data_IF_092588184242
#
_entry.id   IF_092588184242
#
_cell.length_a   1.000
_cell.length_b   1.000
_cell.length_c   1.000
_cell.angle_alpha   90.00
_cell.angle_beta   90.00
_cell.angle_gamma   90.00
#
_symmetry.space_group_name_H-M   'P 1'
#
loop_
_entity.id
_entity.type
_entity.pdbx_description
1 polymer ?
#
# COMPACT_ATOMS: atom_id res chain seq x y z
N UNK A 1 11.99 -0.98 -17.01
CA UNK A 1 12.08 -1.73 -16.63
C UNK A 1 10.44 -2.40 -16.14
N UNK A 2 9.76 -2.98 -16.30
CA UNK A 2 8.78 -3.70 -15.56
C UNK A 2 9.24 -4.96 -14.72
N UNK A 3 8.79 -5.51 -13.65
CA UNK A 3 9.14 -6.71 -12.73
C UNK A 3 8.33 -7.20 -13.07
N UNK A 4 9.03 -8.71 -13.27
CA UNK A 4 7.92 -10.14 -13.49
C UNK A 4 7.02 -10.03 -14.61
N UNK A 5 7.19 -9.40 -15.41
CA UNK A 5 6.00 -8.88 -16.77
C UNK A 5 5.43 -10.12 -17.44
N UNK A 6 5.75 -11.51 -16.99
CA UNK A 6 5.33 -12.27 -17.47
C UNK A 6 4.56 -13.37 -16.27
N UNK A 7 4.19 -12.84 -14.97
CA UNK A 7 3.50 -13.12 -13.63
C UNK A 7 1.64 -13.07 -14.35
N UNK A 8 1.54 -12.43 -14.96
CA UNK A 8 -0.10 -12.79 -15.38
C UNK A 8 -0.14 -13.94 -16.21
N UNK A 9 0.75 -14.81 -16.94
CA UNK A 9 0.88 -16.24 -17.10
C UNK A 9 1.10 -17.08 -16.19
N UNK A 10 1.40 -16.71 -14.65
CA UNK A 10 1.14 -18.04 -13.41
C UNK A 10 0.16 -18.77 -13.67
N UNK A 11 0.53 -19.83 -13.25
CA UNK A 11 -0.87 -20.50 -12.57
C UNK A 11 -1.45 -20.21 -11.38
N UNK A 12 -2.99 -19.82 -11.56
CA UNK A 12 -4.10 -19.50 -10.62
C UNK A 12 -4.70 -21.03 -9.73
N UNK A 13 -4.56 -20.56 -8.74
CA UNK A 13 -5.31 -21.52 -8.49
C UNK A 13 -7.05 -21.34 -7.97
N UNK A 14 -7.48 -20.31 -7.63
CA UNK A 14 -9.11 -20.51 -8.16
C UNK A 14 -9.46 -19.78 -9.49
N UNK A 15 -9.14 -18.49 -9.65
CA UNK A 15 -9.59 -18.00 -10.64
C UNK A 15 -9.21 -18.59 -11.99
N UNK A 16 -10.44 -19.13 -13.30
CA UNK A 16 -10.07 -19.65 -14.06
C UNK A 16 -9.41 -19.41 -14.98
N UNK A 17 -9.07 -18.02 -15.41
CA UNK A 17 -7.89 -17.21 -16.50
C UNK A 17 -7.53 -16.05 -15.35
N UNK A 18 -6.38 -15.54 -16.03
CA UNK A 18 -5.54 -14.21 -15.22
C UNK A 18 -6.24 -13.21 -15.44
N UNK A 19 -7.20 -12.85 -16.09
CA UNK A 19 -8.49 -11.36 -16.74
C UNK A 19 -9.84 -11.60 -16.13
N UNK A 20 -9.94 -12.79 -15.63
CA UNK A 20 -11.64 -13.06 -15.07
C UNK A 20 -11.64 -11.99 -14.14
N UNK A 21 -11.46 -11.08 -13.26
CA UNK A 21 -11.52 -10.29 -12.27
C UNK A 21 -11.05 -8.52 -12.48
N UNK A 22 -10.23 -8.57 -13.94
CA UNK A 22 -9.64 -7.63 -14.38
C UNK A 22 -11.23 -6.57 -14.50
N UNK A 23 -10.68 -5.10 -13.82
CA UNK A 23 -11.70 -4.05 -14.06
C UNK A 23 -11.68 -3.21 -15.28
N UNK A 24 -12.37 -2.80 -15.52
CA UNK A 24 -12.59 -2.00 -16.73
C UNK A 24 -11.68 -1.09 -16.84
N UNK A 25 -10.91 -0.72 -15.98
CA UNK A 25 -9.79 0.26 -16.76
C UNK A 25 -9.30 1.63 -15.95
N UNK A 26 -7.92 1.63 -15.65
CA UNK A 26 -8.43 3.43 -15.12
C UNK A 26 -8.70 4.35 -15.83
N UNK A 27 -8.61 6.01 -15.18
CA UNK A 27 -9.20 6.57 -15.89
C UNK A 27 -7.87 7.52 -17.36
N UNK A 28 -8.44 6.95 -18.19
CA UNK A 28 -7.28 7.24 -19.38
C UNK A 28 -7.46 8.97 -19.48
N UNK A 29 -6.05 9.80 -19.63
CA UNK A 29 -6.44 11.31 -20.27
C UNK A 29 -6.93 11.52 -21.45
N UNK A 30 -6.49 10.62 -22.42
CA UNK A 30 -7.00 10.62 -23.90
C UNK A 30 -8.78 10.06 -23.88
N UNK A 31 -9.62 9.72 -23.37
CA UNK A 31 -10.85 9.56 -23.13
C UNK A 31 -11.67 10.17 -21.77
N UNK A 32 -11.05 10.71 -20.61
CA UNK A 32 -11.35 11.56 -19.60
C UNK A 32 -10.76 12.24 -18.87
N UNK A 33 -10.26 13.22 -19.25
CA UNK A 33 -9.44 14.19 -19.14
C UNK A 33 -9.95 14.85 -17.31
N UNK A 34 -11.06 15.23 -17.44
CA UNK A 34 -11.46 15.49 -16.15
C UNK A 34 -10.99 14.68 -15.04
N UNK A 35 -11.57 13.64 -15.22
CA UNK A 35 -11.15 12.38 -14.31
C UNK A 35 -10.04 12.21 -13.92
N UNK A 36 -9.19 12.46 -14.48
CA UNK A 36 -7.69 11.98 -15.26
C UNK A 36 -6.88 12.76 -14.29
N UNK A 37 -7.51 14.43 -14.08
CA UNK A 37 -6.89 15.45 -13.51
C UNK A 37 -7.58 15.51 -12.03
N UNK A 38 -8.09 15.11 -11.93
CA UNK A 38 -8.85 15.12 -10.55
C UNK A 38 -8.41 14.19 -9.41
N UNK A 39 -7.95 12.71 -10.22
CA UNK A 39 -7.20 11.53 -9.52
C UNK A 39 -5.51 12.20 -9.53
N UNK A 40 -5.18 13.27 -10.38
CA UNK A 40 -3.99 13.95 -9.70
C UNK A 40 -3.85 14.55 -8.70
N UNK A 41 -4.63 15.44 -8.97
CA UNK A 41 -5.30 16.78 -7.77
C UNK A 41 -5.44 16.08 -6.80
N UNK A 42 -5.89 15.31 -6.56
CA UNK A 42 -6.34 14.31 -5.00
C UNK A 42 -5.39 14.14 -4.64
N UNK A 43 -4.01 13.08 -5.27
CA UNK A 43 -2.73 12.97 -4.47
C UNK A 43 -2.14 14.29 -4.16
N UNK A 44 -2.07 15.52 -4.87
CA UNK A 44 -1.55 16.47 -4.41
C UNK A 44 -2.11 17.27 -3.34
N UNK A 45 -3.31 17.46 -3.35
CA UNK A 45 -4.37 17.73 -1.86
C UNK A 45 -3.96 17.03 -1.15
N UNK A 46 -4.06 15.56 -1.02
CA UNK A 46 -3.22 14.89 0.00
C UNK A 46 -1.80 14.93 0.45
N UNK A 47 -1.07 15.11 -0.26
CA UNK A 47 0.28 15.51 0.18
C UNK A 47 0.44 16.93 0.51
N UNK A 48 -0.25 17.60 0.34
CA UNK A 48 -0.25 19.31 1.08
C UNK A 48 -1.21 19.18 2.85
N UNK A 49 -1.47 17.36 2.79
CA UNK A 49 -1.83 17.39 4.14
C UNK A 49 -0.97 16.44 5.40
N UNK A 50 -0.04 15.92 4.77
CA UNK A 50 1.03 15.24 5.22
C UNK A 50 1.48 15.52 6.21
N UNK A 51 1.00 14.45 7.51
CA UNK A 51 1.51 14.87 8.74
C UNK A 51 2.17 13.50 9.38
N UNK A 52 1.93 13.40 10.53
CA UNK A 52 3.05 12.17 11.82
C UNK A 52 1.78 10.66 11.13
N UNK A 53 0.64 10.78 11.28
CA UNK A 53 -0.02 9.40 10.98
C UNK A 53 -0.11 9.20 9.57
N UNK A 54 -0.47 9.81 8.45
CA UNK A 54 -0.70 9.67 7.38
C UNK A 54 0.56 9.03 6.65
N UNK A 55 2.26 9.56 7.17
CA UNK A 55 3.30 9.39 6.91
C UNK A 55 3.80 7.56 7.29
N UNK A 56 3.56 7.26 8.78
CA UNK A 56 3.63 6.20 9.55
C UNK A 56 3.20 5.27 8.75
N UNK A 57 1.64 5.38 8.36
CA UNK A 57 1.07 4.26 7.90
C UNK A 57 1.50 4.07 6.22
N UNK A 58 1.92 5.00 5.74
CA UNK A 58 2.29 5.07 4.22
C UNK A 58 4.32 4.05 4.37
N UNK A 59 4.88 4.34 5.28
CA UNK A 59 5.96 3.79 5.57
C UNK A 59 5.47 2.37 6.03
N UNK A 60 4.93 1.89 6.89
CA UNK A 60 4.63 0.79 7.94
C UNK A 60 3.88 -0.16 6.76
N UNK A 61 3.35 0.17 6.01
CA UNK A 61 2.80 -0.71 4.63
C UNK A 61 3.59 -0.88 3.67
N UNK A 62 4.46 -0.10 3.62
CA UNK A 62 5.43 0.51 2.16
C UNK A 62 5.71 -0.88 1.73
N UNK A 63 6.55 -2.11 2.86
CA UNK A 63 7.24 -3.10 2.42
C UNK A 63 8.22 -3.06 1.44
N UNK A 64 9.13 -2.37 1.61
CA UNK A 64 10.47 -2.47 0.47
C UNK A 64 11.21 -3.47 0.25
N UNK A 65 11.89 -3.18 -0.47
CA UNK A 65 12.91 -4.23 -0.99
C UNK A 65 13.16 -5.83 -0.80
N UNK A 66 13.67 -5.29 0.97
CA UNK A 66 14.16 -5.91 1.48
C UNK A 66 13.42 -6.48 2.71
N UNK A 67 12.02 -6.56 2.45
CA UNK A 67 11.18 -6.88 3.43
C UNK A 67 10.56 -8.40 2.91
N UNK A 68 9.83 -8.61 3.61
CA UNK A 68 8.85 -9.85 3.16
C UNK A 68 7.67 -9.39 1.87
N UNK A 69 8.06 -8.06 1.10
CA UNK A 69 7.05 -7.54 0.74
C UNK A 69 5.35 -7.35 1.13
N UNK A 70 4.21 -7.12 0.15
CA UNK A 70 3.17 -6.78 0.93
C UNK A 70 2.41 -8.41 0.97
N UNK A 71 2.85 -9.68 0.37
CA UNK A 71 2.33 -10.52 0.20
C UNK A 71 2.81 -11.24 1.54
N UNK A 72 4.23 -11.55 1.97
CA UNK A 72 4.57 -11.94 2.81
C UNK A 72 4.32 -11.18 4.31
N UNK A 73 3.91 -9.94 4.43
CA UNK A 73 3.30 -9.32 5.22
C UNK A 73 2.09 -9.82 5.59
N UNK A 74 1.17 -10.29 4.95
CA UNK A 74 0.04 -11.09 5.31
C UNK A 74 0.10 -12.62 5.79
N UNK A 75 1.19 -12.99 5.29
CA UNK A 75 1.68 -13.85 6.47
C UNK A 75 1.88 -14.15 7.19
N UNK A 76 2.94 -13.19 7.71
CA UNK A 76 3.35 -12.68 9.60
C UNK A 76 1.61 -12.39 10.09
N UNK A 77 0.86 -12.02 9.56
CA UNK A 77 -0.72 -11.56 10.20
C UNK A 77 -0.84 -12.82 10.47
N UNK A 78 -1.40 -13.35 9.19
CA UNK A 78 -1.92 -14.79 9.57
C UNK A 78 -1.42 -15.70 10.38
N UNK A 79 -0.25 -15.85 10.43
CA UNK A 79 1.00 -16.83 11.63
C UNK A 79 0.33 -15.81 13.06
N UNK A 80 0.19 -14.65 12.92
CA UNK A 80 0.48 -14.32 14.34
C UNK A 80 -0.93 -14.80 14.96
N UNK A 81 -1.91 -14.58 14.26
CA UNK A 81 -3.37 -14.62 14.53
C UNK A 81 -3.86 -16.29 14.49
N UNK A 82 -2.95 -17.03 13.92
CA UNK A 82 -3.08 -18.67 14.48
C UNK A 82 -2.53 -18.95 15.52
N UNK A 83 -0.87 -18.26 16.16
CA UNK A 83 -0.37 -18.21 17.44
C UNK A 83 -1.67 -17.70 18.40
N UNK A 84 -2.10 -16.78 18.33
CA UNK A 84 -3.06 -16.16 19.18
C UNK A 84 -4.63 -17.06 19.04
N UNK A 85 -4.34 -17.18 18.75
CA UNK A 85 -5.92 -18.39 18.65
C UNK A 85 -5.39 -19.89 19.10
N UNK A 86 -4.41 -20.27 19.30
CA UNK A 86 -3.81 -21.52 19.74
C UNK A 86 -4.39 -22.60 18.71
N UNK A 87 -4.08 -21.94 17.59
CA UNK A 87 -4.45 -23.48 16.12
C UNK A 87 -3.83 -24.64 16.22
N UNK A 88 -4.20 -25.71 15.59
CA UNK A 88 -3.77 -26.67 15.59
C UNK A 88 -2.75 -26.66 14.34
N UNK A 89 -1.66 -27.66 14.39
CA UNK A 89 -1.42 -27.58 12.92
C UNK A 89 -1.48 -28.24 11.59
N UNK A 90 -2.87 -28.68 11.82
CA UNK A 90 -3.47 -28.87 10.50
C UNK A 90 -4.47 -27.67 10.03
N UNK A 91 -5.04 -26.97 11.64
CA UNK A 91 -5.93 -25.64 11.42
C UNK A 91 -5.12 -24.67 10.70
N UNK A 92 -3.62 -24.72 11.39
CA UNK A 92 -2.86 -23.46 10.88
C UNK A 92 -2.69 -24.05 9.20
N UNK A 93 -2.06 -24.84 8.60
CA UNK A 93 -1.76 -25.19 7.64
C UNK A 93 -2.82 -24.61 6.69
N UNK A 94 -4.25 -24.96 7.45
CA UNK A 94 -5.80 -24.83 6.09
C UNK A 94 -5.41 -23.19 6.48
N UNK A 95 -5.39 -22.22 7.16
CA UNK A 95 -5.12 -20.66 7.30
C UNK A 95 -3.79 -20.05 6.12
N UNK A 96 -3.16 -20.73 6.12
CA UNK A 96 -1.96 -20.28 5.47
C UNK A 96 -1.70 -21.23 3.96
N UNK A 97 -2.30 -22.25 3.96
CA UNK A 97 -3.00 -22.39 2.37
C UNK A 97 -4.16 -21.62 1.63
N UNK A 98 -5.01 -21.39 2.53
CA UNK A 98 -6.06 -19.70 2.08
C UNK A 98 -5.60 -18.77 2.02
N UNK A 99 -4.52 -18.17 2.35
CA UNK A 99 -4.12 -16.83 2.79
C UNK A 99 -2.79 -17.27 1.12
N UNK A 100 -2.25 -18.31 1.07
CA UNK A 100 -1.37 -18.18 0.45
C UNK A 100 -1.95 -18.40 -1.47
N UNK A 101 -3.03 -18.83 -1.44
CA UNK A 101 -3.38 -19.10 -2.64
C UNK A 101 -4.57 -17.77 -2.99
N UNK A 102 -4.95 -16.79 -2.35
CA UNK A 102 -5.35 -15.79 -2.00
C UNK A 102 -4.54 -14.71 -2.66
N UNK A 103 -2.95 -14.72 -2.32
CA UNK A 103 -1.93 -13.74 -2.80
C UNK A 103 -1.39 -13.97 -3.57
N UNK A 104 -1.26 -15.65 -4.25
CA UNK A 104 -1.14 -15.88 -5.78
C UNK A 104 -1.65 -15.34 -6.85
N UNK A 105 -2.87 -15.52 -6.35
CA UNK A 105 -4.18 -15.32 -7.38
C UNK A 105 -3.99 -13.92 -7.86
N UNK A 106 -4.33 -13.23 -6.41
CA UNK A 106 -4.16 -11.86 -6.61
C UNK A 106 -2.84 -10.88 -7.35
N UNK A 107 -1.76 -11.41 -7.30
CA UNK A 107 -0.10 -11.34 -7.58
C UNK A 107 -0.51 -11.58 -9.12
N UNK A 108 -1.31 -12.61 -9.79
CA UNK A 108 -1.60 -12.95 -11.38
C UNK A 108 -2.53 -11.56 -11.63
N UNK A 109 -3.68 -11.69 -11.30
CA UNK A 109 -4.53 -10.87 -11.57
C UNK A 109 -3.85 -9.73 -11.37
N UNK A 110 -3.34 -8.94 -10.62
CA UNK A 110 -2.75 -7.82 -10.37
C UNK A 110 -1.63 -7.30 -12.01
N UNK A 111 -0.50 -8.04 -11.80
CA UNK A 111 0.07 -8.37 -13.29
C UNK A 111 -0.90 -8.64 -14.33
N UNK A 112 -2.11 -9.07 -14.18
CA UNK A 112 -2.15 -8.84 -15.49
C UNK A 112 -3.09 -7.61 -15.73
N UNK A 113 -3.13 -7.10 -15.14
CA UNK A 113 -3.94 -5.70 -14.70
C UNK A 113 -2.76 -4.75 -15.70
N UNK A 114 -1.63 -4.33 -14.84
CA UNK A 114 -0.70 -3.71 -15.01
C UNK A 114 -0.48 -3.77 -16.42
N UNK A 115 -0.02 -5.19 -16.81
CA UNK A 115 0.26 -5.19 -18.33
C UNK A 115 -0.80 -4.80 -18.99
N UNK A 116 -1.85 -4.98 -19.13
CA UNK A 116 -2.86 -4.86 -20.22
C UNK A 116 -3.21 -2.92 -20.35
N UNK A 117 -3.11 -2.13 -18.73
CA UNK A 117 -3.52 -1.06 -19.37
C UNK A 117 -2.02 -0.18 -19.42
N UNK A 118 -1.11 -0.58 -18.57
CA UNK A 118 0.04 0.08 -18.82
C UNK A 118 -0.02 1.32 -18.20
N UNK A 119 -0.54 1.59 -17.08
CA UNK A 119 -0.47 2.78 -16.77
C UNK A 119 0.05 3.72 -16.28
N UNK A 120 0.05 5.11 -16.30
CA UNK A 120 1.30 5.81 -15.35
C UNK A 120 0.69 5.90 -14.28
N UNK A 121 2.29 6.51 -13.45
CA UNK A 121 2.39 6.70 -11.89
C UNK A 121 1.82 8.36 -11.98
N UNK A 122 1.29 8.68 -10.68
CA UNK A 122 1.29 9.95 -9.62
C UNK A 122 2.25 10.59 -10.61
N UNK A 123 3.88 10.22 -10.05
CA UNK A 123 4.56 10.73 -10.39
C UNK A 123 4.66 11.82 -11.70
N UNK A 124 4.41 10.86 -12.91
CA UNK A 124 4.24 11.25 -14.23
C UNK A 124 2.66 12.29 -14.27
N UNK A 125 2.04 11.75 -14.15
CA UNK A 125 0.73 12.73 -13.91
C UNK A 125 0.74 14.16 -13.62
N UNK A 126 1.60 13.70 -12.24
CA UNK A 126 1.79 15.25 -11.48
C UNK A 126 2.58 16.02 -12.35
N UNK A 127 4.13 15.40 -12.39
CA UNK A 127 5.08 16.35 -13.02
C UNK A 127 4.97 16.88 -14.80
N UNK A 128 4.13 15.83 -15.54
CA UNK A 128 4.01 16.57 -17.25
C UNK A 128 2.58 17.09 -17.16
N UNK A 129 1.76 16.30 -16.12
CA UNK A 129 0.32 17.23 -16.40
C UNK A 129 -0.04 18.78 -16.42
N UNK A 130 0.78 19.20 -14.91
CA UNK A 130 1.06 20.43 -14.45
C UNK A 130 2.43 21.03 -14.20
N UNK A 131 3.31 20.39 -15.16
CA UNK A 131 4.80 21.02 -15.31
C UNK A 131 5.34 22.50 -15.35
N UNK A 132 3.99 23.41 -15.80
CA UNK A 132 4.28 24.84 -15.43
C UNK A 132 3.52 25.70 -14.60
N UNK A 133 2.97 24.43 -13.21
CA UNK A 133 2.05 25.37 -12.12
C UNK A 133 3.00 24.98 -11.35
N UNK A 134 2.62 25.95 -9.81
CA UNK A 134 3.43 25.03 -8.47
C UNK A 134 1.96 24.44 -7.77
N UNK A 135 2.45 23.95 -6.53
CA UNK A 135 1.53 22.92 -5.98
C UNK A 135 1.91 22.86 -4.22
N UNK A 136 1.06 22.53 -3.67
CA UNK A 136 1.09 22.66 -2.42
C UNK A 136 1.48 20.86 -2.16
N UNK A 137 2.62 20.49 -1.15
CA UNK A 137 2.27 19.24 -1.43
C UNK A 137 4.13 19.13 -0.49
N UNK A 138 4.12 17.70 0.00
CA UNK A 138 5.35 17.48 1.09
C UNK A 138 6.80 17.96 0.07
N UNK A 139 7.53 18.75 0.47
CA UNK A 139 8.69 19.52 0.55
C UNK A 139 9.79 18.56 0.15
N UNK A 140 9.92 17.14 0.03
CA UNK A 140 11.09 16.61 0.40
C UNK A 140 11.25 15.93 2.42
N UNK A 141 12.52 15.73 2.31
CA UNK A 141 12.95 14.65 3.62
C UNK A 141 13.30 16.23 4.82
N UNK A 142 11.77 16.08 5.91
CA UNK A 142 12.20 17.11 6.98
C UNK A 142 11.98 18.61 6.63
N UNK A 143 11.40 18.59 5.44
CA UNK A 143 11.00 20.16 4.86
C UNK A 143 9.36 20.22 5.39
N UNK A 144 8.35 19.48 5.26
CA UNK A 144 7.09 19.37 5.61
C UNK A 144 6.92 19.85 4.60
N UNK A 145 5.51 20.65 4.39
CA UNK A 145 4.50 20.69 3.30
C UNK A 145 4.84 22.67 2.97
N UNK A 146 5.24 22.82 1.84
CA UNK A 146 5.35 23.20 0.89
C UNK A 146 4.88 23.72 -0.57
N UNK A 147 5.07 24.83 -1.03
CA UNK A 147 4.81 25.11 -2.47
C UNK A 147 6.30 24.75 -3.36
N UNK A 148 5.82 23.94 -4.02
CA UNK A 148 7.04 23.02 -4.72
C UNK A 148 6.54 23.14 -6.47
N UNK A 149 7.42 23.38 -7.12
CA UNK A 149 7.17 23.16 -8.68
C UNK A 149 6.68 21.87 -8.82
N UNK A 150 5.18 21.47 -9.77
CA UNK A 150 4.69 20.62 -10.11
C UNK A 150 5.82 19.52 -10.82
N UNK A 151 6.43 20.07 -11.54
CA UNK A 151 7.50 19.54 -12.29
C UNK A 151 8.94 18.88 -11.65
N UNK A 152 8.63 19.24 -10.71
CA UNK A 152 9.92 18.86 -9.26
C UNK A 152 9.26 17.56 -8.19
N UNK A 153 7.93 17.48 -8.50
CA UNK A 153 7.28 17.06 -7.15
C UNK A 153 7.55 15.96 -6.86
N UNK A 154 7.56 15.48 -6.03
CA UNK A 154 8.01 13.63 -5.22
C UNK A 154 6.67 13.14 -4.58
N UNK A 155 6.50 12.22 -4.29
CA UNK A 155 5.90 11.14 -3.62
C UNK A 155 6.52 10.96 -2.20
N UNK A 156 5.59 11.02 -1.28
CA UNK A 156 6.25 10.24 0.21
C UNK A 156 7.28 9.58 0.00
N UNK A 157 8.32 9.06 -0.46
CA UNK A 157 9.03 7.54 -0.03
C UNK A 157 10.46 8.25 -0.32
N UNK A 158 11.34 7.18 0.33
CA UNK A 158 12.45 7.08 0.54
C UNK A 158 13.28 7.42 -0.23
N UNK A 159 14.44 8.12 -0.56
CA UNK A 159 15.07 8.95 -1.30
C UNK A 159 15.73 7.64 -2.52
N UNK A 160 16.27 7.18 -1.70
CA UNK A 160 16.76 5.33 -1.98
C UNK A 160 16.06 4.54 -2.94
N UNK A 161 14.47 4.34 -2.85
CA UNK A 161 13.67 3.92 -3.16
C UNK A 161 13.05 4.57 -4.33
N UNK A 162 13.03 4.52 -5.56
CA UNK A 162 12.15 4.70 -6.59
C UNK A 162 11.17 4.22 -6.84
N UNK A 163 9.98 5.35 -7.71
CA UNK A 163 8.42 4.58 -6.75
C UNK A 163 8.73 3.40 -8.02
N UNK A 164 7.90 2.27 -8.06
CA UNK A 164 8.30 0.87 -8.02
C UNK A 164 8.01 0.76 -9.69
N UNK A 165 9.17 -0.03 -9.93
CA UNK A 165 9.31 -0.43 -11.00
C UNK A 165 8.57 -1.62 -12.14
N UNK A 166 7.02 -0.78 -12.21
CA UNK A 166 5.66 -1.78 -12.58
C UNK A 166 5.05 -0.71 -13.19
N UNK A 167 3.75 -1.03 -14.08
CA UNK A 167 2.80 0.03 -14.04
C UNK A 167 1.81 0.36 -12.78
N UNK A 168 0.94 1.54 -12.46
CA UNK A 168 0.36 2.07 -11.79
C UNK A 168 -0.88 1.47 -11.54
N UNK A 169 -1.77 1.50 -12.61
CA UNK A 169 -2.92 0.91 -12.41
C UNK A 169 -3.21 -0.94 -12.87
N UNK A 170 -3.54 -1.85 -11.30
CA UNK A 170 -3.90 -1.49 -10.24
C UNK A 170 -3.16 -1.62 -9.26
N UNK A 171 -3.45 -1.11 -8.11
CA UNK A 171 -2.35 -1.24 -6.73
C UNK A 171 -2.99 -2.77 -6.12
N UNK A 172 -1.26 -3.50 -6.63
CA UNK A 172 -0.86 -4.89 -6.23
C UNK A 172 -1.12 -4.58 -4.26
N UNK A 173 -0.47 -3.53 -3.90
CA UNK A 173 -0.84 -3.82 -1.91
C UNK A 173 -2.51 -4.07 -1.95
N UNK A 174 -3.55 -3.08 -2.49
CA UNK A 174 -4.68 -3.14 -2.39
C UNK A 174 -5.26 -4.39 -2.68
N UNK A 175 -4.90 -4.89 -3.50
CA UNK A 175 -5.50 -6.23 -4.17
C UNK A 175 -4.92 -7.29 -3.31
N UNK A 176 -3.56 -7.29 -3.02
CA UNK A 176 -3.00 -8.22 -2.06
C UNK A 176 -4.05 -8.43 -0.75
N UNK A 177 -3.94 -6.88 -0.06
CA UNK A 177 -4.56 -6.86 0.84
C UNK A 177 -5.79 -7.16 1.25
N UNK A 178 -6.59 -6.97 0.34
CA UNK A 178 -8.34 -6.94 0.17
C UNK A 178 -8.22 -8.35 0.24
N UNK A 179 -7.49 -9.51 -0.61
CA UNK A 179 -8.04 -10.66 -0.83
C UNK A 179 -7.58 -10.98 0.38
N UNK A 180 -6.18 -11.19 1.27
CA UNK A 180 -5.93 -11.95 2.73
C UNK A 180 -6.84 -11.15 3.92
N UNK A 181 -6.81 -10.03 3.95
CA UNK A 181 -7.99 -9.76 4.68
C UNK A 181 -9.13 -10.65 4.48
N UNK A 182 -9.64 -10.42 3.38
CA UNK A 182 -11.24 -11.02 3.13
C UNK A 182 -11.16 -13.12 3.35
N UNK A 183 -9.77 -13.21 3.05
CA UNK A 183 -10.08 -14.41 3.30
C UNK A 183 -9.47 -15.44 4.79
N UNK A 184 -9.22 -14.35 5.65
CA UNK A 184 -8.90 -14.15 7.12
C UNK A 184 -10.09 -13.99 7.53
N UNK A 185 -10.71 -13.26 7.17
CA UNK A 185 -12.31 -13.06 7.63
C UNK A 185 -13.35 -14.16 7.77
N UNK A 186 -13.02 -14.92 6.20
CA UNK A 186 -13.70 -16.20 6.05
C UNK A 186 -13.23 -17.48 7.22
N UNK A 187 -12.16 -17.46 6.91
CA UNK A 187 -11.44 -18.20 8.15
C UNK A 187 -12.08 -18.41 9.62
N UNK A 188 -11.69 -16.82 10.30
CA UNK A 188 -11.87 -16.80 11.69
C UNK A 188 -12.65 -16.42 12.15
N UNK A 189 -14.01 -15.02 11.40
CA UNK A 189 -14.85 -14.11 11.29
C UNK A 189 -13.80 -13.26 11.68
N UNK A 190 -14.98 -11.90 11.68
CA UNK A 190 -14.66 -10.80 11.57
C UNK A 190 -13.73 -9.94 12.20
N UNK A 191 -13.19 -10.16 13.46
CA UNK A 191 -12.43 -10.18 14.99
C UNK A 191 -10.81 -10.38 14.21
N UNK A 192 -9.98 -8.85 14.24
CA UNK A 192 -8.95 -8.80 14.11
C UNK A 192 -7.97 -9.67 15.20
N UNK A 193 -7.14 -10.39 14.90
CA UNK A 193 -6.49 -11.39 15.81
C UNK A 193 -6.00 -11.72 15.54
N UNK A 194 -4.58 -10.54 14.88
CA UNK A 194 -3.57 -10.66 14.98
C UNK A 194 -2.74 -9.11 16.41
N UNK A 195 -1.85 -8.86 16.19
CA UNK A 195 -1.49 -7.91 17.28
C UNK A 195 -2.54 -6.67 16.94
N UNK A 196 -3.25 -6.38 17.82
CA UNK A 196 -4.30 -5.33 17.66
C UNK A 196 -4.21 -3.99 17.41
N UNK A 197 -3.07 -3.30 18.24
CA UNK A 197 -2.41 -2.45 18.14
C UNK A 197 -0.78 -2.36 17.63
N UNK A 198 -0.11 -1.65 16.87
CA UNK A 198 1.46 -1.25 16.82
C UNK A 198 1.91 0.10 17.32
N UNK A 199 2.60 0.49 17.88
CA UNK A 199 3.79 1.46 18.70
C UNK A 199 4.20 1.96 17.69
N UNK A 200 4.35 2.92 17.54
CA UNK A 200 5.87 3.16 16.13
C UNK A 200 6.08 4.66 17.00
N UNK A 201 6.98 4.30 17.67
CA UNK A 201 7.80 5.42 19.09
C UNK A 201 7.94 6.29 17.94
N UNK A 202 8.30 7.90 18.10
CA UNK A 202 8.81 8.88 18.39
C UNK A 202 10.23 8.84 17.29
N UNK A 203 10.33 9.32 16.38
CA UNK A 203 11.70 9.81 15.80
C UNK A 203 12.04 8.81 14.72
N UNK A 204 11.27 7.65 14.89
CA UNK A 204 11.71 6.30 14.13
C UNK A 204 11.81 6.27 12.90
N UNK A 205 10.87 6.94 11.81
CA UNK A 205 10.77 7.43 10.20
C UNK A 205 11.68 6.79 9.91
N UNK A 206 11.30 6.40 8.54
CA UNK A 206 12.38 5.57 7.58
C UNK A 206 13.22 6.63 6.78
N UNK A 207 12.36 7.88 6.65
CA UNK A 207 12.84 9.18 5.70
C UNK A 207 12.66 10.10 6.29
N UNK A 208 12.68 10.45 7.61
CA UNK A 208 12.70 11.56 8.28
C UNK A 208 12.95 11.36 9.94
N UNK A 209 13.83 10.43 10.00
CA UNK A 209 14.29 9.70 11.13
C UNK A 209 14.91 10.76 12.06
N UNK A 210 14.94 10.89 13.42
CA UNK A 210 15.59 11.67 14.30
C UNK A 210 16.68 11.00 14.54
N UNK A 211 17.82 12.43 14.47
CA UNK A 211 19.40 12.47 14.14
C UNK A 211 19.92 13.01 15.35
N UNK A 212 20.45 12.55 16.37
CA UNK A 212 20.67 13.39 17.75
C UNK A 212 22.06 13.81 17.45
N UNK A 213 22.47 15.15 17.93
CA UNK A 213 23.98 15.90 17.70
C UNK A 213 25.71 14.90 17.79
N UNK A 214 26.07 15.32 16.86
CA UNK A 214 27.29 14.00 16.74
C UNK A 214 27.22 12.59 16.29
N UNK A 215 25.85 12.57 15.53
CA UNK A 215 25.44 11.32 14.87
C UNK A 215 25.88 11.49 13.12
N UNK A 216 26.20 10.32 12.12
CA UNK A 216 26.29 11.22 10.87
C UNK A 216 24.74 11.09 10.42
N UNK A 217 24.86 12.39 9.31
CA UNK A 217 23.85 13.11 9.24
C UNK A 217 23.23 13.64 10.11
N UNK A 218 23.43 14.35 10.92
CA UNK A 218 22.85 15.16 11.97
C UNK A 218 23.27 16.67 11.98
N UNK A 219 21.81 17.29 11.22
CA UNK A 219 21.60 19.08 11.40
C UNK A 219 20.58 19.06 12.24
N UNK A 220 21.77 20.49 12.58
CA UNK A 220 20.62 21.26 13.94
C UNK A 220 19.47 21.84 13.13
N UNK A 221 18.47 21.96 14.46
CA UNK A 221 17.41 22.22 14.02
C UNK A 221 16.43 21.26 12.90
N UNK A 222 16.62 20.07 12.16
CA UNK A 222 15.89 19.86 10.99
C UNK A 222 15.80 18.37 11.94
N UNK A 223 16.88 17.51 12.00
CA UNK A 223 16.80 15.98 12.50
C UNK A 223 16.46 15.86 14.01
N UNK A 224 16.80 16.82 14.44
CA UNK A 224 16.62 16.97 16.07
C UNK A 224 15.33 17.76 16.56
N UNK A 225 14.52 17.94 15.74
CA UNK A 225 13.46 19.27 16.11
C UNK A 225 11.91 18.07 15.46
N UNK A 226 10.96 17.57 16.55
CA UNK A 226 9.87 16.76 15.82
C UNK A 226 9.15 17.79 14.77
N UNK A 227 8.51 17.25 13.64
CA UNK A 227 7.37 17.99 13.16
C UNK A 227 6.20 17.61 14.08
N UNK A 228 5.40 18.77 14.14
CA UNK A 228 4.43 19.48 15.28
C UNK A 228 2.83 19.45 14.27
N UNK A 229 3.02 18.77 12.46
CA UNK A 229 1.97 19.31 11.48
C UNK A 229 2.52 19.52 10.13
N UNK A 230 1.55 19.10 9.12
CA UNK A 230 1.81 19.36 7.71
C UNK A 230 3.27 20.26 7.39
N UNK A 231 2.91 22.10 7.90
CA UNK A 231 4.15 22.67 7.50
C UNK A 231 5.05 22.60 8.21
N UNK A 232 5.40 21.78 9.24
CA UNK A 232 6.24 21.87 10.08
C UNK A 232 7.48 21.22 9.57
N UNK A 233 8.94 22.00 9.96
CA UNK A 233 10.37 20.98 9.61
C UNK A 233 10.44 20.09 10.87
N UNK A 234 11.12 19.15 10.75
CA UNK A 234 11.33 17.82 11.83
C UNK A 234 11.57 16.76 11.12
N UNK A 235 11.88 15.72 12.30
CA UNK A 235 11.93 14.35 12.00
C UNK A 235 10.43 13.84 12.14
N UNK A 236 10.39 12.84 12.21
CA UNK A 236 8.40 12.20 11.92
C UNK A 236 9.03 10.74 12.71
N UNK A 237 8.23 10.39 13.64
CA UNK A 237 7.03 10.73 14.11
C UNK A 237 7.40 12.05 14.81
N UNK A 238 6.74 12.99 15.47
CA UNK A 238 7.13 14.09 16.20
C UNK A 238 6.47 13.91 17.73
N UNK A 239 6.02 12.06 17.88
CA UNK A 239 5.31 11.81 19.32
C UNK A 239 5.05 10.37 18.60
N UNK A 240 4.74 9.52 19.66
CA UNK A 240 4.49 7.97 19.33
C UNK A 240 3.15 8.27 18.63
N UNK A 241 3.09 7.23 17.84
CA UNK A 241 2.15 7.16 16.64
C UNK A 241 1.48 5.11 16.66
N UNK A 242 0.24 5.16 17.33
CA UNK A 242 -0.68 3.81 17.04
C UNK A 242 -1.41 3.81 16.18
N UNK A 243 -1.29 2.69 15.70
CA UNK A 243 -2.24 1.68 14.33
C UNK A 243 -3.08 0.75 15.38
N UNK A 244 -4.15 0.99 15.31
CA UNK A 244 -5.18 -0.36 15.81
C UNK A 244 -6.24 -0.41 14.41
N UNK A 245 -6.53 -1.88 14.75
CA UNK A 245 -7.69 -2.26 14.10
C UNK A 245 -8.52 -3.36 14.68
N UNK A 246 -9.67 -3.27 14.54
CA UNK A 246 -10.95 -4.08 15.21
C UNK A 246 -11.03 -5.12 13.98
N UNK A 247 -11.14 -4.97 13.12
CA UNK A 247 -11.61 -6.24 11.76
C UNK A 247 -10.65 -6.47 10.92
N UNK A 248 -10.58 -7.25 9.92
CA UNK A 248 -9.39 -7.36 8.74
C UNK A 248 -9.42 -6.73 7.99
N UNK A 249 -10.61 -6.08 7.44
CA UNK A 249 -10.12 -5.66 6.52
C UNK A 249 -10.29 -3.49 6.97
N UNK A 250 -10.22 -3.51 8.26
CA UNK A 250 -9.82 -2.37 8.29
C UNK A 250 -8.19 -1.97 8.15
N UNK A 251 -7.14 -3.10 8.58
CA UNK A 251 -6.08 -3.66 8.44
C UNK A 251 -5.92 -3.59 6.91
N UNK A 252 -6.94 -4.39 5.99
CA UNK A 252 -6.37 -4.82 4.54
C UNK A 252 -6.95 -3.33 3.45
N UNK A 253 -7.80 -2.66 4.39
CA UNK A 253 -8.40 -1.02 3.26
C UNK A 253 -7.46 -0.29 3.52
N UNK A 254 -6.81 -0.03 5.12
CA UNK A 254 -5.75 1.02 5.74
C UNK A 254 -4.48 0.52 4.42
N UNK A 255 -3.81 -0.75 4.51
CA UNK A 255 -2.39 -1.34 3.69
C UNK A 255 -2.57 -0.62 1.81
N UNK A 256 -4.48 -0.69 1.45
CA UNK A 256 -4.44 -0.61 0.70
C UNK A 256 -3.75 1.30 0.48
N UNK A 257 -4.87 2.11 1.06
CA UNK A 257 -5.13 3.15 0.80
C UNK A 257 -3.48 3.90 1.34
N UNK A 258 -3.12 3.28 1.84
CA UNK A 258 -1.66 4.20 2.49
C UNK A 258 -0.59 4.29 1.26
N UNK A 259 -1.00 3.45 0.30
CA UNK A 259 -0.70 3.93 -1.48
C UNK A 259 -0.86 5.42 -2.06
N UNK A 260 -1.86 5.58 -1.87
CA UNK A 260 -2.36 6.95 -2.11
C UNK A 260 -1.81 8.12 -0.90
N UNK A 261 -1.64 7.53 -0.04
CA UNK A 261 -1.50 8.34 1.17
C UNK A 261 0.58 8.78 0.88
N UNK A 262 1.29 7.88 0.10
CA UNK A 262 2.70 7.66 -0.03
C UNK A 262 2.56 8.49 -1.21
N UNK A 263 1.71 8.61 -2.68
CA UNK A 263 1.29 9.24 -3.56
C UNK A 263 1.74 8.64 -4.58
N UNK A 264 1.67 7.16 -4.73
CA UNK A 264 2.45 5.97 -5.61
C UNK A 264 1.28 5.73 -6.62
N UNK A 265 -0.43 5.92 -5.77
CA UNK A 265 -1.37 4.78 -6.87
C UNK A 265 -2.18 6.42 -6.23
N UNK A 266 -3.00 5.99 -7.51
CA UNK A 266 -4.27 7.12 -7.47
C UNK A 266 -5.60 6.13 -6.52
N UNK A 267 -6.63 7.18 -6.15
CA UNK A 267 -7.68 6.08 -5.61
C UNK A 267 -8.36 5.42 -6.55
N UNK A 268 -8.41 5.60 -8.14
CA UNK A 268 -8.87 4.61 -8.97
C UNK A 268 -8.26 3.23 -8.90
N UNK A 269 -6.94 2.91 -8.69
CA UNK A 269 -5.88 2.03 -8.23
C UNK A 269 -6.26 1.19 -7.21
N UNK A 270 -6.71 1.97 -6.41
CA UNK A 270 -7.01 1.81 -4.96
C UNK A 270 -8.28 1.03 -5.01
N UNK A 271 -9.51 1.87 -5.35
CA UNK A 271 -10.53 1.14 -5.45
C UNK A 271 -10.89 -0.19 -6.05
N UNK A 272 -10.65 -0.08 -7.12
CA UNK A 272 -10.85 -1.35 -8.24
C UNK A 272 -9.56 -2.51 -7.55
N UNK A 273 -8.30 -2.28 -7.29
CA UNK A 273 -7.55 -3.35 -6.42
C UNK A 273 -8.27 -3.85 -5.14
N UNK A 274 -8.91 -3.07 -4.29
CA UNK A 274 -9.76 -3.57 -3.21
C UNK A 274 -10.72 -4.80 -3.91
N UNK A 275 -12.09 -4.43 -4.66
CA UNK A 275 -12.86 -5.11 -5.33
C UNK A 275 -11.99 -6.47 -6.09
N UNK A 276 -11.25 -6.31 -6.92
CA UNK A 276 -10.62 -6.96 -6.99
C UNK A 276 -10.15 -8.10 -6.01
N UNK A 277 -9.43 -7.89 -5.38
CA UNK A 277 -8.96 -8.81 -3.96
C UNK A 277 -10.12 -9.90 -3.27
N UNK A 278 -11.06 -8.53 -3.37
CA UNK A 278 -12.40 -9.48 -2.21
C UNK A 278 -13.41 -10.13 -3.58
N UNK A 279 -13.49 -10.20 -4.61
CA UNK A 279 -13.72 -11.31 -5.25
C UNK A 279 -12.68 -12.75 -5.67
N UNK A 280 -11.49 -12.04 -5.81
CA UNK A 280 -10.38 -13.18 -5.47
C UNK A 280 -10.75 -14.16 -4.58
N UNK A 281 -10.35 -13.59 -3.06
CA UNK A 281 -10.77 -14.02 -1.99
C UNK A 281 -11.79 -14.58 -1.23
N UNK A 282 -13.12 -14.50 -2.52
CA UNK A 282 -14.34 -15.37 -2.67
C UNK A 282 -14.40 -16.46 -3.21
N UNK A 283 -13.96 -16.53 -4.37
CA UNK A 283 -13.19 -17.51 -5.11
C UNK A 283 -12.44 -18.94 -4.45
N UNK A 284 -11.25 -17.99 -3.88
CA UNK A 284 -10.55 -19.27 -3.44
C UNK A 284 -10.83 -19.70 -1.86
N UNK A 285 -11.37 -19.04 -1.28
CA UNK A 285 -12.37 -19.39 0.04
C UNK A 285 -13.14 -21.01 -0.73
N UNK A 286 -14.00 -20.59 -1.92
CA UNK A 286 -15.20 -21.55 -2.14
C UNK A 286 -14.36 -23.15 -2.51
N UNK A 287 -12.98 -22.52 -3.64
CA UNK A 287 -12.38 -23.75 -3.73
C UNK A 287 -11.86 -24.35 -2.58
N UNK A 288 -11.36 -23.74 -1.88
CA UNK A 288 -10.46 -24.53 -0.64
C UNK A 288 -11.51 -24.84 0.42
N UNK A 289 -12.33 -24.98 0.32
CA UNK A 289 -13.94 -25.92 1.18
C UNK A 289 -13.47 -27.00 0.49
N UNK A 290 -13.41 -27.16 -0.54
CA UNK A 290 -13.59 -28.75 -1.33
C UNK A 290 -12.32 -29.19 -1.36
N UNK A 291 -11.45 -29.33 -0.51
CA UNK A 291 -10.03 -29.65 0.15
C UNK A 291 -10.14 -29.53 0.94
N UNK A 292 -10.90 -29.38 2.03
CA UNK A 292 -10.93 -29.36 3.58
C UNK A 292 -12.65 -30.52 3.95
N UNK A 293 -12.83 -30.88 3.23
CA UNK A 293 -14.06 -31.98 3.78
C UNK A 293 -14.99 -30.69 4.36
N UNK A 294 -16.04 -31.62 4.02
CA UNK A 294 -17.35 -30.93 4.57
C UNK A 294 -17.81 -31.63 5.90
#
# INVERSE_FOLDING_TARGET
NFLAPDAYAWTTFALPYHDAVRPNGPPLYSQNRAEWERQARDIVDYSASLSDVPKMLAEFWADGPDTTAPPGHWYKIAMDACVNERLSLVETVKVLFLVGHALNDAGVASWDAKRHFDFIRPITMIQCGFGGQTVDAWAGPYLGVGTVFASQWQPYQATTFVTPAFPGYVSGHSTFSAAASLALEKYFGREYLAPKCHLIPEGVSLFERRIDAGKPGYIPGLTDVPNNGPRTKGYAPGTDVVLCWEHWKDAGLESGISRFHGGIHILADHVDGVDMGYQIAEMVFQRSLSYWGA
#
